data_IF_105608328061
#
_entry.id   IF_105608328061
#
_cell.length_a   1.000
_cell.length_b   1.000
_cell.length_c   1.000
_cell.angle_alpha   90.00
_cell.angle_beta   90.00
_cell.angle_gamma   90.00
#
_symmetry.space_group_name_H-M   'P 1'
#
loop_
_entity.id
_entity.type
_entity.pdbx_description
1 polymer ?
#
# COMPACT_ATOMS: atom_id res chain seq x y z
N UNK A 1 -2.29 -0.46 -9.54
CA UNK A 1 -1.76 -0.68 -7.67
C UNK A 1 -2.43 -1.80 -6.80
N UNK A 2 -1.73 -2.11 -5.87
CA UNK A 2 -1.68 -3.54 -4.54
C UNK A 2 -1.46 -2.26 -3.67
N UNK A 3 -2.15 -2.16 -2.84
CA UNK A 3 -2.64 -1.67 -1.48
C UNK A 3 -2.48 -3.10 -0.55
N UNK A 4 -1.63 -3.45 0.15
CA UNK A 4 -0.93 -4.55 1.16
C UNK A 4 -1.03 -3.84 2.65
N UNK A 5 -2.07 -4.96 3.57
CA UNK A 5 -2.05 -4.39 4.92
C UNK A 5 -3.01 -3.53 5.05
N UNK A 6 -4.15 -3.34 3.72
CA UNK A 6 -5.31 -2.75 3.91
C UNK A 6 -6.04 -2.23 5.24
N UNK A 7 -6.67 -1.67 5.30
CA UNK A 7 -7.63 -1.05 6.66
C UNK A 7 -8.81 -0.22 6.78
N UNK A 8 -9.51 -0.01 7.65
CA UNK A 8 -10.71 0.74 7.70
C UNK A 8 -10.45 1.94 6.96
N UNK A 9 -8.71 2.52 7.67
CA UNK A 9 -8.54 4.18 7.45
C UNK A 9 -7.83 4.49 5.97
N UNK A 10 -7.55 3.31 5.09
CA UNK A 10 -7.24 3.35 4.03
C UNK A 10 -8.27 3.57 2.75
N UNK A 11 -9.72 3.19 3.58
CA UNK A 11 -11.07 3.63 2.75
C UNK A 11 -11.20 5.05 2.60
N UNK A 12 -10.73 6.04 3.73
CA UNK A 12 -11.27 7.12 3.96
C UNK A 12 -10.73 7.91 2.45
N UNK A 13 -9.19 7.82 2.05
CA UNK A 13 -8.90 8.93 1.82
C UNK A 13 -8.84 8.46 0.24
N UNK A 14 -9.61 8.01 -0.53
CA UNK A 14 -9.71 6.57 -1.94
C UNK A 14 -9.62 7.89 -2.68
N UNK A 15 -10.33 9.01 -2.61
CA UNK A 15 -10.33 10.09 -3.83
C UNK A 15 -8.84 10.87 -4.22
N UNK A 16 -7.80 10.69 -3.27
CA UNK A 16 -6.34 10.59 -3.28
C UNK A 16 -5.93 9.85 -4.59
N UNK A 17 -5.93 9.13 -4.45
CA UNK A 17 -5.27 8.37 -5.74
C UNK A 17 -5.75 8.93 -7.37
N UNK A 18 -7.27 9.81 -6.85
CA UNK A 18 -6.85 10.47 -8.58
C UNK A 18 -6.37 11.22 -8.98
N UNK A 19 -4.70 11.56 -8.03
CA UNK A 19 -4.06 12.82 -7.90
C UNK A 19 -3.01 11.89 -9.46
N UNK A 20 -2.63 10.93 -9.22
CA UNK A 20 -2.17 9.96 -9.88
C UNK A 20 -2.42 10.09 -11.58
N UNK A 21 -3.78 10.40 -12.01
CA UNK A 21 -4.74 10.79 -13.43
C UNK A 21 -4.06 12.21 -13.70
N UNK A 22 -3.69 13.05 -12.79
CA UNK A 22 -3.25 14.05 -13.24
C UNK A 22 -1.41 14.45 -13.75
N UNK A 23 -1.16 13.33 -12.70
CA UNK A 23 0.54 13.62 -12.83
C UNK A 23 0.91 12.56 -13.60
N UNK A 24 0.51 11.44 -14.87
CA UNK A 24 0.95 11.12 -15.43
C UNK A 24 -0.35 10.78 -16.77
N UNK A 25 0.08 11.79 -17.52
CA UNK A 25 -0.88 11.96 -18.82
C UNK A 25 -0.97 10.57 -19.86
N UNK A 26 0.18 9.93 -19.65
CA UNK A 26 -0.29 8.36 -20.06
C UNK A 26 -1.05 7.52 -19.27
N UNK A 27 -1.33 7.56 -17.94
CA UNK A 27 -2.18 6.57 -17.18
C UNK A 27 -3.94 7.05 -17.69
N UNK A 28 -4.77 6.66 -18.15
CA UNK A 28 -5.74 6.21 -18.60
C UNK A 28 -7.10 5.81 -17.43
N UNK A 29 -6.15 4.49 -16.93
CA UNK A 29 -6.79 3.53 -16.03
C UNK A 29 -6.45 3.20 -15.19
N UNK A 30 -6.74 3.13 -14.20
CA UNK A 30 -6.14 3.57 -12.64
C UNK A 30 -6.98 2.02 -11.92
N UNK A 31 -6.54 1.00 -11.65
CA UNK A 31 -7.22 0.49 -10.28
C UNK A 31 -6.41 0.06 -9.12
N UNK A 32 -6.70 0.10 -8.16
CA UNK A 32 -6.26 0.32 -6.54
C UNK A 32 -7.20 -1.03 -6.33
N UNK A 33 -6.32 -1.76 -5.81
CA UNK A 33 -6.77 -3.41 -5.24
C UNK A 33 -6.26 -3.07 -3.68
N UNK A 34 -7.12 -2.69 -2.73
CA UNK A 34 -6.52 -2.99 -1.20
C UNK A 34 -7.05 -4.66 -1.01
N UNK A 35 -5.87 -4.63 0.02
CA UNK A 35 -5.64 -6.36 0.31
C UNK A 35 -5.61 -5.97 1.42
N UNK A 36 -6.13 -6.99 2.51
CA UNK A 36 -6.09 -7.01 3.78
C UNK A 36 -7.12 -7.78 4.90
N UNK A 37 -6.80 -8.39 5.74
CA UNK A 37 -7.97 -8.97 6.68
C UNK A 37 -8.80 -8.35 7.63
N UNK A 38 -8.53 -7.04 7.47
CA UNK A 38 -9.40 -5.85 8.55
C UNK A 38 -10.04 -5.75 7.52
N UNK A 39 -10.44 -5.72 5.88
CA UNK A 39 -11.49 -5.11 5.46
C UNK A 39 -12.47 -6.00 5.15
N UNK A 40 -14.17 -4.50 5.53
CA UNK A 40 -15.20 -5.71 5.71
C UNK A 40 -15.73 -5.66 4.48
N UNK A 41 -15.89 -6.88 4.00
CA UNK A 41 -16.51 -7.87 2.75
C UNK A 41 -15.66 -6.87 1.01
N UNK A 42 -15.71 -7.80 0.50
CA UNK A 42 -15.08 -7.74 -0.63
C UNK A 42 -16.05 -6.95 -1.73
N UNK A 43 -15.78 -6.11 -2.38
CA UNK A 43 -16.49 -5.73 -3.37
C UNK A 43 -15.77 -4.98 -4.39
N UNK A 44 -16.20 -4.00 -5.74
CA UNK A 44 -16.05 -3.13 -6.23
C UNK A 44 -16.24 -1.99 -6.39
N UNK A 45 -15.74 -0.40 -6.63
CA UNK A 45 -16.24 0.68 -6.44
C UNK A 45 -15.52 1.34 -7.37
N UNK A 46 -16.33 1.95 -8.60
CA UNK A 46 -16.04 2.94 -8.92
C UNK A 46 -16.25 4.09 -8.55
N UNK A 47 -15.01 5.45 -8.78
CA UNK A 47 -15.72 6.68 -8.20
C UNK A 47 -15.59 7.62 -9.13
N UNK A 48 -16.67 8.71 -8.76
CA UNK A 48 -16.69 9.86 -9.84
C UNK A 48 -15.59 10.24 -9.92
N UNK A 49 -15.59 10.91 -10.97
CA UNK A 49 -13.73 11.24 -10.94
C UNK A 49 -14.42 12.85 -11.62
N UNK A 50 -12.73 14.03 -11.17
CA UNK A 50 -13.56 15.38 -11.45
C UNK A 50 -13.33 15.57 -13.33
N UNK A 51 -13.83 16.78 -13.60
CA UNK A 51 -14.76 16.99 -14.95
C UNK A 51 -12.97 16.87 -15.89
N UNK A 52 -11.71 17.34 -15.91
CA UNK A 52 -10.99 17.14 -16.77
C UNK A 52 -10.72 15.52 -16.78
N UNK A 53 -10.67 14.76 -15.75
CA UNK A 53 -10.24 12.90 -15.68
C UNK A 53 -11.44 12.75 -16.69
N UNK A 54 -12.55 12.91 -16.13
CA UNK A 54 -13.95 12.79 -16.61
C UNK A 54 -14.06 12.68 -18.40
N UNK A 55 -13.38 13.97 -18.59
CA UNK A 55 -13.71 14.56 -19.88
C UNK A 55 -12.18 13.71 -21.26
N UNK A 56 -11.04 13.69 -20.55
CA UNK A 56 -9.79 12.73 -20.78
C UNK A 56 -10.55 11.11 -21.06
N UNK A 57 -11.52 10.99 -20.61
CA UNK A 57 -12.33 9.03 -20.40
C UNK A 57 -11.27 8.71 -19.45
N UNK A 58 -11.19 8.75 -18.23
CA UNK A 58 -9.91 8.37 -16.92
C UNK A 58 -11.13 7.35 -16.46
N UNK A 59 -10.35 6.36 -15.74
CA UNK A 59 -10.92 5.63 -14.93
C UNK A 59 -10.01 5.20 -13.79
N UNK A 60 -11.00 5.42 -12.96
CA UNK A 60 -10.59 4.61 -11.41
C UNK A 60 -11.07 3.76 -10.35
N UNK A 61 -11.06 2.82 -10.61
CA UNK A 61 -11.61 1.84 -9.91
C UNK A 61 -10.61 1.58 -8.46
N UNK A 62 -11.88 1.21 -7.98
CA UNK A 62 -11.39 0.10 -6.10
C UNK A 62 -11.47 -1.85 -6.06
N UNK A 63 -10.99 -1.80 -5.89
CA UNK A 63 -10.93 -3.36 -5.60
C UNK A 63 -10.97 -3.98 -4.01
N UNK A 64 -11.61 -4.37 -3.40
CA UNK A 64 -11.22 -4.68 -2.05
C UNK A 64 -11.30 -5.93 -1.62
N UNK A 65 -10.07 -6.59 -1.40
CA UNK A 65 -10.18 -8.06 -0.66
C UNK A 65 -9.59 -8.40 0.93
N UNK A 66 -10.55 -8.45 1.15
CA UNK A 66 -10.29 -9.29 2.58
C UNK A 66 -9.64 -10.31 3.16
N UNK A 67 -8.59 -10.73 2.51
CA UNK A 67 -7.53 -11.75 3.26
C UNK A 67 -6.26 -11.38 3.17
N UNK A 68 -5.06 -12.70 3.17
CA UNK A 68 -3.97 -11.67 3.28
C UNK A 68 -3.30 -11.86 1.79
N UNK A 69 -2.20 -10.92 1.67
CA UNK A 69 -1.54 -10.89 0.33
C UNK A 69 -1.30 -12.65 -0.40
N UNK A 70 -0.70 -13.13 0.59
CA UNK A 70 -0.09 -14.66 0.10
C UNK A 70 -1.21 -15.19 -0.84
N UNK A 71 -2.51 -15.27 0.00
CA UNK A 71 -3.43 -15.83 -0.45
C UNK A 71 -4.44 -15.64 -1.88
N UNK A 72 -4.22 -14.05 -1.71
CA UNK A 72 -4.74 -13.34 -3.04
C UNK A 72 -3.67 -13.60 -4.18
N UNK A 73 -2.70 -13.87 -4.07
CA UNK A 73 -1.66 -13.96 -5.19
C UNK A 73 -1.98 -15.35 -5.88
N UNK A 74 -2.10 -16.47 -4.73
CA UNK A 74 -2.49 -17.76 -4.97
C UNK A 74 -3.48 -17.90 -5.33
N UNK A 75 -4.71 -17.01 -5.37
CA UNK A 75 -5.87 -17.03 -6.17
C UNK A 75 -5.87 -17.70 -7.77
N UNK A 76 -6.47 -18.69 -8.21
CA UNK A 76 -6.49 -19.12 -9.77
C UNK A 76 -7.36 -18.23 -10.70
N UNK A 77 -7.89 -17.65 -10.20
CA UNK A 77 -8.91 -16.23 -10.98
C UNK A 77 -9.27 -14.98 -10.12
N UNK A 78 -8.61 -13.87 -11.13
CA UNK A 78 -8.74 -12.46 -11.07
C UNK A 78 -8.03 -11.82 -10.71
N UNK A 79 -7.09 -12.57 -9.90
CA UNK A 79 -5.42 -12.16 -10.17
C UNK A 79 -5.02 -11.04 -11.20
N UNK A 80 -5.04 -9.87 -10.81
CA UNK A 80 -4.20 -8.76 -11.34
C UNK A 80 -2.96 -8.47 -10.74
N UNK A 81 -1.79 -8.68 -11.82
CA UNK A 81 -0.16 -8.08 -11.48
C UNK A 81 -0.35 -6.76 -11.24
N UNK A 82 0.27 -6.32 -10.15
CA UNK A 82 0.57 -5.06 -9.83
C UNK A 82 1.99 -4.59 -10.55
N UNK A 83 1.49 -3.36 -11.19
CA UNK A 83 2.63 -2.15 -11.63
C UNK A 83 3.78 -2.09 -10.31
N UNK A 84 3.01 -1.48 -9.12
CA UNK A 84 3.49 -1.23 -7.84
C UNK A 84 2.80 -1.78 -6.83
N UNK A 85 3.74 -1.89 -5.44
CA UNK A 85 3.29 -3.07 -4.67
C UNK A 85 3.37 -0.96 -3.35
N UNK A 86 1.62 -0.93 -2.80
CA UNK A 86 2.46 0.09 -1.87
C UNK A 86 2.07 -0.54 -0.24
N UNK A 87 2.43 -0.51 0.79
CA UNK A 87 1.87 -0.52 2.16
C UNK A 87 2.49 0.78 2.93
N UNK A 88 0.72 1.06 3.75
CA UNK A 88 0.94 2.32 4.64
C UNK A 88 1.50 1.77 6.34
N UNK A 89 1.95 2.61 7.38
CA UNK A 89 1.90 1.87 8.24
C UNK A 89 2.16 0.03 8.58
N UNK A 90 2.56 -0.63 7.82
CA UNK A 90 2.62 -2.30 7.78
C UNK A 90 3.63 -2.42 8.73
N UNK A 91 3.65 -3.29 9.50
CA UNK A 91 4.47 -3.86 10.57
C UNK A 91 4.72 -5.49 10.23
N UNK A 92 5.76 -5.89 9.50
CA UNK A 92 5.77 -7.67 8.86
C UNK A 92 6.53 -7.93 10.44
N UNK A 93 6.81 -7.27 11.60
CA UNK A 93 7.34 -8.44 12.35
C UNK A 93 5.49 -8.25 13.08
N UNK A 94 4.23 -8.10 12.91
CA UNK A 94 3.30 -8.20 13.35
C UNK A 94 2.77 -8.94 13.43
N UNK A 95 3.03 -10.39 13.51
CA UNK A 95 2.39 -12.23 13.81
C UNK A 95 3.34 -12.50 12.56
N UNK A 96 2.90 -13.75 12.54
CA UNK A 96 3.92 -14.44 12.18
C UNK A 96 3.19 -15.04 10.07
N UNK A 97 2.26 -14.05 10.02
CA UNK A 97 2.03 -14.59 8.33
C UNK A 97 2.66 -13.31 7.24
N UNK A 98 3.54 -12.84 7.43
CA UNK A 98 3.74 -11.75 6.39
C UNK A 98 4.70 -12.55 5.59
N UNK A 99 5.79 -13.92 6.39
CA UNK A 99 6.54 -14.56 5.51
C UNK A 99 6.80 -14.55 4.31
N UNK A 100 4.97 -15.10 4.29
CA UNK A 100 4.90 -16.02 2.94
C UNK A 100 4.17 -14.49 2.09
N UNK A 101 3.64 -13.61 2.83
CA UNK A 101 3.40 -12.02 1.67
C UNK A 101 4.81 -12.13 1.39
N UNK A 102 5.83 -11.90 1.92
CA UNK A 102 6.86 -11.06 1.67
C UNK A 102 7.64 -11.73 0.64
N UNK A 103 7.78 -13.44 0.53
CA UNK A 103 8.47 -14.00 -0.59
C UNK A 103 7.56 -13.83 -1.82
N UNK A 104 5.93 -13.71 -1.90
CA UNK A 104 5.28 -13.68 -3.08
C UNK A 104 5.76 -12.08 -3.69
N UNK A 105 5.50 -11.28 -2.83
CA UNK A 105 5.61 -9.63 -2.80
C UNK A 105 7.19 -9.71 -4.22
N UNK A 106 7.74 -10.46 -3.90
CA UNK A 106 9.93 -10.37 -4.40
C UNK A 106 8.97 -11.10 -5.41
N UNK A 107 8.12 -12.19 -5.83
CA UNK A 107 8.00 -13.04 -6.74
C UNK A 107 7.42 -12.18 -7.98
N UNK A 108 6.33 -11.18 -7.56
CA UNK A 108 6.00 -10.39 -8.54
C UNK A 108 6.70 -9.17 -9.36
N UNK A 109 7.82 -8.86 -9.02
CA UNK A 109 8.75 -8.04 -9.57
C UNK A 109 8.50 -7.19 -9.90
N UNK A 110 7.64 -6.44 -9.32
CA UNK A 110 7.65 -4.92 -9.33
C UNK A 110 8.21 -3.70 -7.92
N UNK A 111 7.93 -3.00 -7.96
CA UNK A 111 8.38 -1.71 -7.24
C UNK A 111 7.69 -2.03 -5.64
N UNK A 112 8.28 -2.28 -4.72
CA UNK A 112 7.66 -2.00 -3.26
C UNK A 112 7.66 -0.46 -2.67
N UNK A 113 6.75 0.10 -2.22
CA UNK A 113 6.45 1.59 -1.65
C UNK A 113 6.39 1.13 -0.37
N UNK A 114 7.12 1.63 1.00
CA UNK A 114 6.28 1.63 1.86
C UNK A 114 6.11 2.89 3.10
N UNK A 115 5.33 3.24 3.82
CA UNK A 115 5.34 4.29 4.28
C UNK A 115 4.95 4.22 5.81
N UNK A 116 5.86 4.37 6.91
CA UNK A 116 6.17 4.62 8.04
C UNK A 116 6.08 6.15 9.15
N UNK A 117 5.40 6.11 10.20
CA UNK A 117 5.30 7.44 11.14
C UNK A 117 7.05 7.16 11.93
N UNK A 118 7.76 6.38 11.83
CA UNK A 118 9.02 6.33 12.37
C UNK A 118 10.26 5.59 11.90
N UNK A 119 11.32 6.26 11.68
CA UNK A 119 12.33 5.75 11.13
C UNK A 119 12.85 4.22 11.55
N UNK A 120 12.54 3.92 12.86
CA UNK A 120 12.60 2.86 13.47
C UNK A 120 11.81 1.46 12.88
N UNK A 121 10.65 2.05 12.87
CA UNK A 121 9.96 1.41 11.96
C UNK A 121 9.93 0.74 10.67
N UNK A 122 10.42 1.64 9.74
CA UNK A 122 11.15 1.40 8.69
C UNK A 122 12.07 -0.04 8.69
N UNK A 123 13.41 0.60 9.08
CA UNK A 123 14.89 -0.21 9.65
C UNK A 123 13.99 -1.55 10.44
N UNK A 124 13.13 -1.72 11.27
CA UNK A 124 12.78 -3.35 11.62
C UNK A 124 11.66 -3.86 10.66
N UNK A 125 11.23 -3.59 9.32
CA UNK A 125 10.50 -3.62 8.71
C UNK A 125 11.87 -4.36 7.40
N UNK A 126 12.59 -3.28 7.29
CA UNK A 126 13.69 -3.67 6.25
C UNK A 126 14.77 -5.47 6.65
N UNK A 127 15.00 -5.34 8.03
CA UNK A 127 15.41 -6.05 8.80
C UNK A 127 14.64 -7.71 8.53
N UNK A 128 13.48 -7.11 8.46
CA UNK A 128 12.68 -8.52 8.76
C UNK A 128 12.66 -9.15 6.88
N UNK A 129 12.52 -8.15 6.10
CA UNK A 129 12.17 -8.50 5.02
C UNK A 129 13.90 -9.36 3.64
N UNK A 130 15.15 -8.66 4.62
CA UNK A 130 16.21 -9.22 4.22
C UNK A 130 16.52 -10.45 4.70
N UNK A 131 15.98 -10.97 6.27
CA UNK A 131 15.73 -12.16 6.87
C UNK A 131 15.25 -12.90 6.40
N UNK A 132 13.93 -12.76 6.06
CA UNK A 132 12.71 -13.55 4.82
C UNK A 132 13.24 -13.86 3.91
N UNK A 133 13.72 -13.09 3.19
CA UNK A 133 14.45 -13.32 1.65
C UNK A 133 15.89 -13.80 1.58
N UNK A 134 16.81 -13.86 2.58
CA UNK A 134 17.60 -14.14 2.49
C UNK A 134 18.51 -13.30 1.67
N UNK A 135 18.76 -12.08 1.88
CA UNK A 135 19.25 -11.07 0.67
C UNK A 135 19.63 -10.30 1.95
N UNK A 136 20.73 -9.64 1.24
CA UNK A 136 21.68 -8.43 1.98
C UNK A 136 21.61 -7.51 1.13
N UNK A 137 20.30 -6.87 1.00
CA UNK A 137 20.41 -5.57 -0.52
C UNK A 137 19.49 -4.67 0.54
N UNK A 138 20.47 -3.26 0.37
CA UNK A 138 19.62 -1.84 0.96
C UNK A 138 18.31 -1.44 0.28
N UNK A 139 17.07 -1.02 0.76
CA UNK A 139 16.57 -0.21 -0.24
C UNK A 139 16.95 0.98 -1.12
N UNK A 140 16.50 0.99 -2.53
CA UNK A 140 16.64 2.22 -3.64
C UNK A 140 16.78 2.99 -2.53
N UNK A 141 15.61 3.39 -1.64
CA UNK A 141 15.14 4.98 -0.81
C UNK A 141 14.66 4.61 0.51
N UNK A 142 15.76 5.37 1.27
CA UNK A 142 15.38 5.07 2.76
C UNK A 142 15.36 6.62 3.10
N UNK A 143 14.37 7.09 4.51
CA UNK A 143 14.74 8.53 4.73
C UNK A 143 13.33 9.42 5.35
N UNK A 144 13.45 10.34 5.42
CA UNK A 144 12.12 11.26 5.33
C UNK A 144 10.90 11.21 4.10
N UNK A 145 9.81 10.95 4.18
CA UNK A 145 9.52 11.40 3.43
C UNK A 145 8.41 12.95 3.53
N UNK A 146 9.22 13.44 2.06
CA UNK A 146 8.66 15.59 2.12
C UNK A 146 7.07 15.59 1.78
N UNK A 147 6.45 14.27 1.50
CA UNK A 147 4.71 14.16 1.04
C UNK A 147 4.09 13.47 2.46
N UNK A 148 4.80 13.50 3.38
CA UNK A 148 4.47 13.19 4.73
C UNK A 148 2.63 13.73 5.21
N UNK A 149 1.51 12.85 5.90
CA UNK A 149 0.72 13.07 6.20
C UNK A 149 0.62 14.46 7.29
N UNK A 150 -0.34 15.30 7.32
CA UNK A 150 -0.07 16.54 7.60
C UNK A 150 -0.83 16.75 9.26
N UNK A 151 -1.73 15.90 8.89
CA UNK A 151 -2.90 15.75 10.71
C UNK A 151 -1.70 14.79 11.54
N UNK A 152 -1.98 15.70 12.68
CA UNK A 152 -1.24 14.79 14.11
C UNK A 152 -2.41 13.50 14.71
N UNK A 153 -1.33 12.56 14.99
CA UNK A 153 -2.18 11.36 15.40
C UNK A 153 -1.69 10.96 16.81
N UNK A 154 -2.75 10.51 17.58
CA UNK A 154 -2.17 10.34 19.05
C UNK A 154 -1.48 8.54 18.76
N UNK A 155 -0.50 8.09 19.54
CA UNK A 155 -0.22 6.75 19.61
C UNK A 155 -0.95 6.63 20.87
N UNK A 156 -1.57 6.00 20.86
CA UNK A 156 -2.30 5.30 22.29
C UNK A 156 -1.36 4.72 23.27
N UNK A 157 -0.86 3.63 22.96
CA UNK A 157 0.60 2.94 23.49
C UNK A 157 1.55 3.67 23.86
N UNK A 158 1.77 4.88 23.33
CA UNK A 158 3.29 5.75 23.69
C UNK A 158 2.70 7.14 24.07
N UNK A 159 1.55 7.21 23.75
CA UNK A 159 0.81 8.81 23.93
C UNK A 159 1.87 10.22 23.34
N UNK A 160 2.56 9.42 22.12
CA UNK A 160 3.51 10.51 21.82
C UNK A 160 2.31 10.94 20.53
N UNK A 161 2.95 11.83 19.67
CA UNK A 161 2.12 12.38 18.47
C UNK A 161 2.78 12.16 17.28
N UNK A 162 2.34 11.64 16.11
CA UNK A 162 3.60 11.18 14.92
C UNK A 162 2.11 11.63 13.88
N UNK A 163 2.99 11.68 12.77
CA UNK A 163 2.43 11.41 11.43
C UNK A 163 2.56 10.40 10.61
N UNK A 164 1.32 10.58 9.65
CA UNK A 164 1.38 9.34 8.79
C UNK A 164 2.28 9.35 7.46
N UNK A 165 2.90 8.03 7.64
CA UNK A 165 4.29 8.54 6.05
C UNK A 165 5.13 9.07 6.26
N UNK A 166 5.60 9.48 7.67
CA UNK A 166 6.66 10.41 7.76
C UNK A 166 7.80 9.84 7.47
N UNK A 167 8.11 8.50 6.85
CA UNK A 167 9.08 7.86 6.58
C UNK A 167 8.86 6.73 5.33
N UNK A 168 9.88 6.82 4.07
CA UNK A 168 10.00 5.82 3.10
C UNK A 168 11.12 5.17 3.04
#
# INVERSE_FOLDING_TARGET
IHVIGANSMDIVDLRAWEILLHLEVRLYNLIIILIGPELKTGGYKEHGLCEICRQKENKLSFVFVPMLYHDYIQMTVGHRKPSIIVGSHVDFNKGDTWSESIKVIQDQGCPLLLGFSYERKALNNIIKIQKTLKINKEPRCMGKNYFAGLAPYKNLETGNIYFRNDYL
#
